data_IF_695581236966
#
_entry.id   IF_695581236966
#
_cell.length_a   1.000
_cell.length_b   1.000
_cell.length_c   1.000
_cell.angle_alpha   90.00
_cell.angle_beta   90.00
_cell.angle_gamma   90.00
#
_symmetry.space_group_name_H-M   'P 1'
#
loop_
_entity.id
_entity.type
_entity.pdbx_description
1 polymer ?
#
# COMPACT_ATOMS: atom_id res chain seq x y z
N UNK A 1 -26.11 16.17 -22.29
CA UNK A 1 -25.18 15.28 -21.23
C UNK A 1 -23.78 16.12 -21.32
N UNK A 2 -24.02 16.21 -19.87
CA UNK A 2 -22.39 16.60 -18.97
C UNK A 2 -21.79 15.34 -19.25
N UNK A 3 -20.64 15.25 -19.90
CA UNK A 3 -19.80 14.44 -19.42
C UNK A 3 -18.49 15.32 -18.12
N UNK A 4 -19.68 14.69 -17.05
CA UNK A 4 -18.48 14.83 -15.91
C UNK A 4 -17.70 14.05 -16.23
N UNK A 5 -16.19 14.66 -16.18
CA UNK A 5 -15.24 14.02 -15.89
C UNK A 5 -14.85 14.36 -14.51
N UNK A 6 -14.80 13.80 -13.67
CA UNK A 6 -14.53 13.91 -12.42
C UNK A 6 -13.27 14.04 -11.57
N UNK A 7 -12.48 14.83 -12.13
CA UNK A 7 -10.98 14.54 -11.56
C UNK A 7 -10.90 14.57 -10.01
N UNK A 8 -9.93 13.38 -9.99
CA UNK A 8 -9.70 12.97 -8.27
C UNK A 8 -8.80 13.93 -7.90
N UNK A 9 -9.27 14.50 -6.93
CA UNK A 9 -7.90 15.77 -6.29
C UNK A 9 -7.46 15.08 -5.13
N UNK A 10 -6.49 13.88 -5.08
CA UNK A 10 -6.21 13.22 -4.45
C UNK A 10 -4.35 12.98 -4.43
N UNK A 11 -3.63 12.79 -3.72
CA UNK A 11 -1.83 12.26 -3.89
C UNK A 11 -2.78 11.11 -3.35
N UNK A 12 -2.36 9.73 -4.96
CA UNK A 12 -2.85 8.28 -4.48
C UNK A 12 -0.81 8.14 -4.57
N UNK A 13 -0.69 7.15 -3.45
CA UNK A 13 0.82 6.42 -3.63
C UNK A 13 0.33 5.17 -3.61
N UNK A 14 0.58 3.93 -4.66
CA UNK A 14 0.48 3.23 -4.58
C UNK A 14 2.81 2.76 -4.39
N UNK A 15 2.66 1.64 -3.53
CA UNK A 15 3.67 0.64 -3.14
C UNK A 15 3.56 -0.72 -3.62
N UNK A 16 3.87 -1.22 -4.08
CA UNK A 16 4.17 -2.91 -5.02
C UNK A 16 5.34 -3.35 -4.92
N UNK A 17 5.39 -4.87 -4.35
CA UNK A 17 7.33 -5.45 -3.92
C UNK A 17 6.48 -6.76 -4.20
N UNK A 18 6.61 -7.68 -5.44
CA UNK A 18 6.30 -8.86 -5.99
C UNK A 18 4.73 -9.02 -6.08
N UNK A 19 4.06 -9.66 -5.51
CA UNK A 19 2.60 -9.93 -5.26
C UNK A 19 1.56 -8.85 -3.93
N UNK A 20 2.62 -7.97 -3.25
CA UNK A 20 2.16 -7.29 -2.25
C UNK A 20 1.84 -6.36 -2.91
N UNK A 21 1.11 -5.48 -2.70
CA UNK A 21 0.71 -3.81 -2.56
C UNK A 21 0.17 -3.16 -1.26
N UNK A 22 0.51 -1.67 -1.31
CA UNK A 22 -0.12 -0.92 -0.08
C UNK A 22 -0.88 0.17 -0.88
N UNK A 23 -1.55 0.70 -0.80
CA UNK A 23 -2.26 2.29 -1.58
C UNK A 23 -2.82 3.22 -0.32
N UNK A 24 -2.37 4.27 -0.93
CA UNK A 24 -3.09 5.53 0.19
C UNK A 24 -3.33 6.32 -0.34
N UNK A 25 -4.49 7.25 -0.30
CA UNK A 25 -5.36 8.22 -0.72
C UNK A 25 -5.44 9.38 0.15
N UNK A 26 -5.05 10.13 -0.37
CA UNK A 26 -4.92 11.57 0.72
C UNK A 26 -5.38 12.71 -0.26
N UNK A 27 -6.68 12.81 0.27
CA UNK A 27 -7.44 14.81 -0.38
C UNK A 27 -6.12 15.92 -0.33
N UNK A 28 -6.94 15.88 -1.74
CA UNK A 28 -5.62 17.46 -1.96
C UNK A 28 -6.34 18.69 -0.80
N UNK A 29 -7.38 18.66 -0.51
CA UNK A 29 -7.74 19.42 0.19
C UNK A 29 -8.27 19.27 1.57
N UNK A 30 -7.68 18.07 2.41
CA UNK A 30 -7.05 17.93 3.57
C UNK A 30 -6.32 18.97 4.55
N UNK A 31 -7.39 20.09 4.46
CA UNK A 31 -6.64 20.76 5.85
C UNK A 31 -6.48 20.41 6.64
N UNK A 32 -5.30 19.88 7.55
CA UNK A 32 -5.17 19.00 8.61
C UNK A 32 -6.28 19.38 10.17
N UNK A 33 -7.48 19.70 9.47
CA UNK A 33 -9.20 19.32 10.37
C UNK A 33 -8.89 17.80 11.12
N UNK A 34 -9.24 17.68 12.20
CA UNK A 34 -9.87 16.16 12.33
C UNK A 34 -10.89 15.67 11.58
N UNK A 35 -12.00 16.34 10.93
CA UNK A 35 -12.91 15.74 9.86
C UNK A 35 -12.14 15.54 8.36
N UNK A 36 -10.89 16.17 8.53
CA UNK A 36 -10.51 15.56 7.04
C UNK A 36 -9.81 14.27 6.96
N UNK A 37 -9.60 13.91 8.79
CA UNK A 37 -8.38 12.14 8.70
C UNK A 37 -9.65 11.55 8.31
N UNK A 38 -10.89 11.62 8.39
CA UNK A 38 -12.01 10.52 7.97
C UNK A 38 -12.45 10.28 6.17
N UNK A 39 -11.53 10.82 5.30
CA UNK A 39 -10.95 10.99 4.05
C UNK A 39 -9.81 10.47 3.73
N UNK A 40 -9.34 9.86 4.29
CA UNK A 40 -8.08 9.04 4.19
C UNK A 40 -8.48 7.62 4.04
N UNK A 41 -8.21 6.95 3.04
CA UNK A 41 -8.18 5.86 2.61
C UNK A 41 -7.01 5.17 2.54
N UNK A 42 -6.82 4.21 2.90
CA UNK A 42 -6.03 3.21 2.81
C UNK A 42 -6.05 1.49 2.36
N UNK A 43 -5.57 0.95 1.24
CA UNK A 43 -6.11 -0.73 1.79
C UNK A 43 -4.53 -1.23 1.27
N UNK A 44 -4.55 -2.65 1.43
CA UNK A 44 -3.47 -3.38 1.69
C UNK A 44 -3.86 -4.90 0.86
N UNK A 45 -3.08 -5.57 -0.21
CA UNK A 45 -3.66 -6.65 -0.56
C UNK A 45 -2.63 -7.57 -1.37
N UNK A 46 -3.25 -8.42 -2.14
CA UNK A 46 -2.49 -9.17 -3.26
C UNK A 46 -2.65 -8.89 -4.84
N UNK A 47 -1.98 -8.08 -5.50
CA UNK A 47 -1.74 -8.31 -6.68
C UNK A 47 -1.92 -9.79 -7.77
N UNK A 48 -2.74 -10.51 -8.10
CA UNK A 48 -2.13 -11.53 -9.56
C UNK A 48 -3.00 -10.67 -10.89
N UNK A 49 -2.43 -11.04 -11.88
CA UNK A 49 -1.72 -10.72 -13.37
C UNK A 49 -2.71 -11.97 -13.99
N UNK A 50 -3.63 -12.03 -14.98
CA UNK A 50 -4.01 -12.49 -15.83
C UNK A 50 -3.80 -11.40 -17.61
N UNK A 51 -2.58 -12.17 -17.71
CA UNK A 51 -2.60 -10.80 -19.21
C UNK A 51 -2.35 -9.47 -19.04
N UNK A 52 -2.98 -8.98 -19.30
CA UNK A 52 -3.70 -6.85 -18.90
C UNK A 52 -4.35 -7.28 -17.81
N UNK A 53 -5.21 -8.21 -17.72
CA UNK A 53 -6.09 -7.85 -16.37
C UNK A 53 -5.23 -8.03 -15.32
N UNK A 54 -5.63 -7.40 -14.07
CA UNK A 54 -5.32 -7.49 -12.91
C UNK A 54 -6.53 -7.39 -11.61
N UNK A 55 -5.97 -8.06 -10.63
CA UNK A 55 -7.08 -8.70 -9.29
C UNK A 55 -6.23 -8.22 -8.67
N UNK A 56 -7.57 -7.52 -7.59
CA UNK A 56 -6.44 -7.31 -6.01
C UNK A 56 -7.79 -7.51 -5.41
N UNK A 57 -7.11 -8.49 -4.68
CA UNK A 57 -7.45 -8.80 -3.52
C UNK A 57 -7.00 -8.06 -2.02
N UNK A 58 -7.89 -7.65 -1.52
CA UNK A 58 -7.99 -6.51 -0.32
C UNK A 58 -7.55 -7.07 0.86
N UNK A 59 -6.51 -7.41 1.59
CA UNK A 59 -6.32 -7.82 3.50
C UNK A 59 -7.07 -7.30 4.14
N UNK A 60 -6.55 -5.65 3.96
CA UNK A 60 -7.65 -4.79 4.85
C UNK A 60 -7.62 -3.36 3.83
N UNK A 61 -8.70 -3.03 4.28
CA UNK A 61 -9.46 -1.95 3.51
C UNK A 61 -9.77 -1.07 4.79
N UNK A 62 -9.20 0.39 4.72
CA UNK A 62 -10.09 1.59 5.58
C UNK A 62 -11.38 2.06 5.52
N UNK A 63 -11.73 1.63 3.97
CA UNK A 63 -12.90 2.36 3.64
C UNK A 63 -14.07 2.08 4.27
N UNK A 64 -14.89 3.08 4.81
CA UNK A 64 -16.32 2.44 5.23
C UNK A 64 -17.23 1.79 4.45
N UNK A 65 -17.90 0.25 5.00
CA UNK A 65 -19.07 0.18 4.43
C UNK A 65 -18.41 -0.85 2.92
N UNK A 66 -17.05 -0.92 2.12
CA UNK A 66 -16.70 -2.29 1.98
C UNK A 66 -16.29 -3.42 2.48
N UNK A 67 -16.94 -4.52 2.75
CA UNK A 67 -16.27 -5.59 2.91
C UNK A 67 -14.48 -5.60 2.06
N UNK A 68 -13.68 -6.47 3.24
CA UNK A 68 -12.09 -6.57 2.29
C UNK A 68 -12.60 -7.16 1.06
N UNK A 69 -12.64 -6.25 0.04
CA UNK A 69 -12.89 -6.73 -1.35
C UNK A 69 -12.03 -7.10 -2.52
N UNK A 70 -12.58 -7.59 -3.82
CA UNK A 70 -11.54 -7.69 -4.68
C UNK A 70 -12.26 -6.87 -5.90
N UNK A 71 -11.73 -6.48 -6.20
CA UNK A 71 -11.51 -5.29 -7.20
C UNK A 71 -10.45 -5.50 -8.87
N UNK A 72 -10.74 -5.66 -9.81
CA UNK A 72 -10.44 -5.93 -11.04
C UNK A 72 -10.37 -4.83 -11.93
N UNK A 73 -9.17 -4.89 -12.58
CA UNK A 73 -9.06 -3.52 -13.78
C UNK A 73 -7.69 -3.95 -14.90
N UNK A 74 -7.81 -3.46 -16.09
CA UNK A 74 -6.96 -3.52 -16.95
C UNK A 74 -5.74 -2.27 -17.22
N UNK A 75 -4.75 -3.44 -16.74
CA UNK A 75 -3.09 -2.38 -16.56
C UNK A 75 -2.51 -2.53 -18.26
N UNK A 76 -2.45 -0.91 -18.75
CA UNK A 76 -1.57 -0.69 -19.57
C UNK A 76 0.15 0.18 -19.75
N UNK A 77 1.05 -0.69 -19.69
CA UNK A 77 1.76 -0.18 -19.43
C UNK A 77 2.77 0.43 -20.67
N UNK A 78 3.59 1.31 -20.21
CA UNK A 78 4.08 1.99 -20.97
C UNK A 78 5.31 1.53 -21.78
N UNK A 79 5.64 1.28 -23.09
CA UNK A 79 6.82 0.70 -23.44
C UNK A 79 8.64 0.49 -22.21
N UNK A 80 8.79 1.95 -21.83
CA UNK A 80 9.54 2.54 -20.73
C UNK A 80 9.36 2.00 -19.36
N UNK A 81 7.62 1.47 -19.54
CA UNK A 81 7.26 1.26 -17.85
C UNK A 81 7.53 2.29 -16.85
N UNK A 82 7.67 3.33 -17.60
CA UNK A 82 7.63 4.22 -16.31
C UNK A 82 5.96 4.59 -15.85
N UNK A 83 5.63 4.74 -17.07
CA UNK A 83 3.82 4.96 -16.81
C UNK A 83 2.76 3.44 -16.93
N UNK A 84 1.95 3.77 -16.13
CA UNK A 84 0.75 2.76 -16.33
C UNK A 84 -0.51 3.69 -16.42
N UNK A 85 -1.58 2.78 -17.17
CA UNK A 85 -2.71 3.34 -17.13
C UNK A 85 -3.37 1.84 -16.31
N UNK A 86 -4.77 2.40 -15.25
CA UNK A 86 -5.34 1.36 -14.76
C UNK A 86 -6.69 1.75 -15.44
N UNK A 87 -7.93 0.87 -16.09
CA UNK A 87 -8.74 0.82 -16.73
C UNK A 87 -9.85 -0.05 -15.53
N UNK A 88 -10.49 0.89 -14.94
CA UNK A 88 -11.67 -0.20 -14.23
C UNK A 88 -12.69 0.13 -15.50
N UNK A 89 -14.38 0.08 -14.01
CA UNK A 89 -15.46 -0.14 -15.08
C UNK A 89 -15.96 0.90 -15.47
N UNK A 90 -15.23 2.19 -14.01
CA UNK A 90 -16.32 3.37 -14.58
C UNK A 90 -14.97 4.44 -13.79
N UNK A 91 -13.81 3.83 -13.84
CA UNK A 91 -12.95 5.23 -13.94
C UNK A 91 -11.64 4.97 -14.87
N UNK A 92 -10.42 5.65 -14.87
CA UNK A 92 -9.13 5.77 -15.26
C UNK A 92 -8.47 6.37 -14.73
N UNK A 93 -7.42 5.93 -14.16
CA UNK A 93 -6.04 6.24 -13.73
C UNK A 93 -4.89 6.33 -14.13
N UNK A 94 -4.35 7.30 -14.17
CA UNK A 94 -2.78 7.36 -14.71
C UNK A 94 -1.76 6.97 -13.24
N UNK A 95 -0.99 6.38 -13.52
CA UNK A 95 0.65 6.01 -12.63
C UNK A 95 1.34 6.08 -12.89
N UNK A 96 2.42 7.05 -12.23
CA UNK A 96 4.07 7.54 -12.82
C UNK A 96 4.60 6.89 -11.70
N UNK A 97 5.94 6.06 -12.23
CA UNK A 97 6.77 5.49 -11.13
C UNK A 97 7.62 6.41 -10.81
N UNK A 98 7.94 6.33 -9.64
CA UNK A 98 8.60 7.38 -8.89
C UNK A 98 9.63 6.85 -8.40
N UNK A 99 9.90 5.50 -7.84
CA UNK A 99 10.92 4.86 -7.67
C UNK A 99 11.17 3.61 -8.13
N UNK A 100 12.22 2.71 -8.04
CA UNK A 100 12.56 1.40 -8.83
C UNK A 100 12.45 0.38 -7.16
N UNK A 101 12.22 -0.88 -7.98
CA UNK A 101 12.72 -1.76 -6.88
C UNK A 101 13.89 -2.17 -6.66
N UNK A 102 14.52 -2.51 -5.50
CA UNK A 102 16.07 -2.24 -5.37
C UNK A 102 15.92 -3.24 -4.32
N UNK A 103 17.66 -3.75 -3.97
CA UNK A 103 17.29 -4.77 -2.93
C UNK A 103 16.65 -4.50 -1.30
N UNK A 104 17.16 -3.30 -1.66
CA UNK A 104 16.59 -2.38 -0.14
C UNK A 104 14.85 -2.60 0.28
N UNK A 105 14.45 -2.97 -0.93
CA UNK A 105 12.77 -3.32 -0.90
C UNK A 105 12.35 -3.97 0.58
N UNK A 106 11.36 -4.01 1.09
CA UNK A 106 11.31 -4.84 2.10
C UNK A 106 9.42 -4.61 2.58
N UNK A 107 9.08 -6.00 2.37
CA UNK A 107 7.41 -6.52 3.33
C UNK A 107 7.66 -6.54 4.25
N UNK A 108 6.66 -6.24 5.52
CA UNK A 108 6.43 -6.63 6.67
C UNK A 108 5.32 -7.04 6.77
N UNK A 109 4.80 -7.68 7.32
CA UNK A 109 3.42 -8.22 7.71
C UNK A 109 3.07 -8.52 9.26
N UNK A 110 2.02 -8.30 9.56
CA UNK A 110 1.92 -8.77 11.18
C UNK A 110 0.41 -9.74 10.69
N UNK A 111 0.57 -10.63 11.73
CA UNK A 111 -0.53 -11.88 10.92
C UNK A 111 -0.99 -12.56 12.39
N UNK A 112 -2.48 -12.89 12.09
CA UNK A 112 -3.58 -13.43 13.07
C UNK A 112 -2.08 -14.61 13.91
N UNK A 113 -2.22 -14.07 15.06
CA UNK A 113 -1.19 -15.38 15.92
C UNK A 113 -2.13 -16.52 16.40
N UNK A 114 -3.65 -16.23 16.11
CA UNK A 114 -4.87 -17.42 16.98
C UNK A 114 -5.88 -17.58 15.82
N UNK A 115 -5.41 -17.63 14.81
CA UNK A 115 -5.83 -17.93 13.23
C UNK A 115 -5.04 -19.22 12.85
N UNK A 116 -5.64 -19.17 11.72
CA UNK A 116 -5.05 -19.89 10.73
C UNK A 116 -3.25 -19.67 10.06
N UNK A 117 -3.01 -18.24 10.49
CA UNK A 117 -1.89 -17.33 10.71
C UNK A 117 -2.09 -16.62 8.74
N UNK A 118 -3.40 -17.40 8.12
CA UNK A 118 -3.39 -16.56 6.87
C UNK A 118 -4.07 -14.52 6.80
N UNK A 119 -4.53 -14.67 7.80
CA UNK A 119 -5.15 -13.42 8.20
C UNK A 119 -3.98 -12.55 8.52
N UNK A 120 -3.84 -10.94 7.39
CA UNK A 120 -3.42 -10.12 7.72
C UNK A 120 -3.41 -8.91 8.60
N UNK A 121 -3.32 -8.45 9.80
CA UNK A 121 -3.46 -7.46 10.12
C UNK A 121 -2.84 -6.59 10.14
N UNK A 122 -1.97 -6.55 9.62
CA UNK A 122 -1.16 -5.50 9.36
C UNK A 122 0.13 -5.95 7.69
N UNK A 123 0.19 -4.45 7.51
CA UNK A 123 1.69 -4.78 5.69
C UNK A 123 2.12 -3.48 5.90
N UNK A 124 3.37 -3.58 5.55
CA UNK A 124 4.19 -1.99 5.62
C UNK A 124 5.00 -2.24 4.28
N UNK A 125 4.75 -1.51 3.56
CA UNK A 125 5.85 -1.89 1.90
C UNK A 125 7.12 -0.88 2.15
N UNK A 126 8.48 -1.14 1.91
CA UNK A 126 9.78 -0.18 2.11
C UNK A 126 9.97 -0.29 0.36
N UNK A 127 9.43 0.42 -0.48
CA UNK A 127 10.24 0.54 -1.84
C UNK A 127 11.35 2.02 -1.62
N UNK A 128 12.51 1.52 -1.92
CA UNK A 128 13.28 2.43 -1.81
C UNK A 128 13.54 3.54 -0.62
N UNK A 129 12.92 5.43 -0.95
CA UNK A 129 12.71 5.75 -0.15
C UNK A 129 11.15 5.97 0.64
N UNK A 130 10.04 5.03 0.42
CA UNK A 130 8.70 5.63 0.16
C UNK A 130 8.78 4.00 1.47
N UNK A 131 7.40 4.53 1.93
CA UNK A 131 7.37 3.46 3.02
C UNK A 131 5.58 4.11 3.24
N UNK A 132 4.85 2.50 2.56
CA UNK A 132 3.67 2.69 2.80
C UNK A 132 3.23 1.92 4.34
N UNK A 133 2.46 1.95 4.93
CA UNK A 133 1.63 0.81 5.96
C UNK A 133 0.13 0.93 6.13
N UNK A 134 -0.70 -0.29 6.11
CA UNK A 134 -1.76 0.11 6.01
C UNK A 134 -2.53 -1.17 7.55
N UNK A 135 -2.67 -1.01 8.81
CA UNK A 135 -2.91 -1.93 9.32
C UNK A 135 -4.73 -2.03 9.92
N UNK A 136 -4.99 -3.22 10.69
CA UNK A 136 -6.41 -3.29 11.53
C UNK A 136 -6.68 -2.67 12.32
N UNK A 137 -5.42 -3.51 13.43
CA UNK A 137 -5.23 -3.14 15.01
C UNK A 137 -4.39 -2.39 15.60
N UNK A 138 -4.24 -2.40 16.61
CA UNK A 138 -5.31 -1.85 17.50
C UNK A 138 -6.64 -1.26 17.12
N UNK A 139 -6.71 -0.44 16.03
CA UNK A 139 -7.47 0.14 15.04
C UNK A 139 -7.21 0.22 13.88
N UNK A 140 -7.62 0.71 12.67
CA UNK A 140 -7.77 0.32 11.20
C UNK A 140 -6.84 1.87 11.54
N UNK A 141 -6.05 1.71 10.26
CA UNK A 141 -5.08 3.12 10.23
C UNK A 141 -4.27 2.93 8.89
N UNK A 142 -3.75 3.60 8.37
CA UNK A 142 -2.45 3.82 7.07
C UNK A 142 -1.54 5.02 7.68
N UNK A 143 -0.43 5.14 6.46
CA UNK A 143 0.06 6.11 6.59
C UNK A 143 1.39 6.12 5.42
N UNK A 144 1.89 7.39 5.53
CA UNK A 144 2.96 7.77 4.33
C UNK A 144 3.97 7.97 5.26
N UNK A 145 5.31 7.59 5.05
CA UNK A 145 6.75 7.79 5.21
C UNK A 145 7.62 8.15 4.54
N UNK A 146 8.78 8.97 4.73
CA UNK A 146 9.80 8.59 3.88
C UNK A 146 11.11 7.85 5.03
N UNK A 147 11.24 7.37 4.36
CA UNK A 147 12.51 6.64 5.17
C UNK A 147 14.12 7.67 5.05
N UNK A 148 14.62 7.87 5.96
CA UNK A 148 15.89 8.89 6.08
C UNK A 148 17.01 7.91 6.08
N UNK A 149 18.10 8.30 6.69
CA UNK A 149 19.39 7.52 6.88
C UNK A 149 18.81 6.28 7.52
N UNK A 150 19.33 4.96 7.23
CA UNK A 150 19.26 4.35 8.34
C UNK A 150 17.68 3.62 8.23
N UNK A 151 16.78 3.52 8.94
CA UNK A 151 15.61 2.70 9.16
C UNK A 151 14.79 4.09 9.79
N UNK A 152 15.23 5.44 9.73
CA UNK A 152 14.42 6.55 10.32
C UNK A 152 13.42 6.77 9.43
N UNK A 153 11.87 6.15 9.51
CA UNK A 153 10.59 6.51 8.99
C UNK A 153 10.08 8.34 9.26
N UNK A 154 10.32 9.11 8.20
CA UNK A 154 9.88 10.51 8.95
C UNK A 154 8.41 10.62 7.91
N UNK A 155 6.98 10.70 8.94
CA UNK A 155 6.15 10.82 8.24
C UNK A 155 5.74 11.86 7.54
N UNK A 156 5.08 11.49 6.22
CA UNK A 156 4.78 12.53 5.22
C UNK A 156 3.46 13.10 5.81
N UNK A 157 2.58 12.47 5.48
CA UNK A 157 1.04 12.20 5.47
C UNK A 157 0.23 11.00 6.49
N UNK A 158 -0.41 11.73 7.26
CA UNK A 158 -1.48 11.30 7.75
C UNK A 158 -1.63 10.14 8.46
N UNK A 159 -0.77 9.72 9.07
CA UNK A 159 -1.12 8.66 10.24
C UNK A 159 -2.94 8.58 10.73
N UNK A 160 -3.72 7.97 10.38
CA UNK A 160 -5.08 7.64 11.09
C UNK A 160 -5.30 6.52 11.84
N UNK A 161 -5.70 6.21 12.91
CA UNK A 161 -5.59 5.27 13.71
C UNK A 161 -4.46 5.33 14.65
N UNK A 162 -4.20 4.48 15.68
CA UNK A 162 -2.83 3.91 16.64
C UNK A 162 -2.13 3.13 15.19
N UNK A 163 -1.07 4.17 14.96
CA UNK A 163 0.23 3.60 14.68
C UNK A 163 0.89 2.91 15.03
N UNK A 164 1.66 1.50 14.71
CA UNK A 164 2.22 0.94 15.17
C UNK A 164 3.90 1.64 15.62
N UNK A 165 5.02 1.08 16.68
CA UNK A 165 5.85 1.66 16.39
C UNK A 165 6.79 1.17 15.46
N UNK A 166 6.64 1.42 13.74
CA UNK A 166 7.03 1.40 12.78
C UNK A 166 8.86 0.85 12.43
N UNK A 167 9.15 2.73 13.12
CA UNK A 167 10.79 2.68 13.22
C UNK A 167 10.65 1.58 13.61
N UNK A 168 10.83 0.78 15.34
CA UNK A 168 11.43 -0.30 16.25
C UNK A 168 11.30 -1.06 15.33
N UNK A 169 9.88 -1.68 14.75
CA UNK A 169 9.66 -2.36 13.99
C UNK A 169 10.52 -3.02 12.97
N UNK A 170 11.22 -1.48 12.10
CA UNK A 170 12.30 -2.05 11.12
C UNK A 170 13.11 -2.02 11.53
N UNK A 171 13.79 -1.46 12.49
CA UNK A 171 15.40 -1.35 13.11
C UNK A 171 15.23 -2.53 13.37
N UNK A 172 14.46 -3.75 14.05
CA UNK A 172 14.58 -5.18 14.71
C UNK A 172 14.73 -5.98 13.86
N UNK A 173 13.35 -5.68 12.88
CA UNK A 173 13.70 -6.58 11.74
C UNK A 173 15.16 -6.98 10.74
N UNK A 174 15.55 -5.29 10.37
CA UNK A 174 16.38 -4.92 9.77
C UNK A 174 17.57 -5.87 10.25
N UNK A 175 17.75 -5.49 11.33
CA UNK A 175 19.31 -6.12 12.57
C UNK A 175 19.42 -7.86 12.33
N UNK A 176 17.87 -8.68 11.73
CA UNK A 176 17.74 -9.96 12.00
C UNK A 176 17.33 -10.37 12.62
N UNK A 177 15.91 -9.95 13.33
CA UNK A 177 14.74 -10.38 14.18
C UNK A 177 13.83 -11.22 13.53
N UNK A 178 13.67 -12.27 13.66
CA UNK A 178 12.94 -12.88 12.65
C UNK A 178 11.21 -12.47 13.03
N UNK A 179 11.01 -12.10 14.06
CA UNK A 179 9.40 -11.38 14.76
C UNK A 179 9.64 -10.50 15.38
N UNK A 180 8.88 -9.54 15.42
CA UNK A 180 9.21 -8.43 16.33
C UNK A 180 8.03 -7.87 16.39
N UNK A 181 7.29 -7.86 17.66
CA UNK A 181 5.93 -7.55 17.87
C UNK A 181 4.86 -8.22 17.05
N UNK A 182 4.81 -9.07 16.44
CA UNK A 182 4.38 -9.75 16.01
C UNK A 182 3.90 -9.46 14.17
N UNK A 183 5.13 -8.51 14.20
CA UNK A 183 5.33 -8.00 12.85
C UNK A 183 6.79 -9.15 11.94
N UNK A 184 6.44 -9.64 10.82
CA UNK A 184 7.78 -10.57 10.45
C UNK A 184 8.36 -9.88 8.96
N UNK A 185 9.30 -10.33 8.82
CA UNK A 185 9.48 -9.82 6.98
C UNK A 185 8.92 -10.87 6.05
N UNK A 186 8.13 -10.67 5.55
CA UNK A 186 7.97 -11.44 4.20
C UNK A 186 8.69 -11.63 3.04
N UNK A 187 9.53 -12.66 2.73
CA UNK A 187 9.84 -13.00 1.21
C UNK A 187 8.74 -12.38 0.35
N UNK A 188 8.78 -11.46 -0.33
CA UNK A 188 8.21 -11.47 -1.63
C UNK A 188 8.97 -12.48 -2.48
N UNK A 189 7.57 -13.20 -3.16
CA UNK A 189 8.27 -14.33 -4.39
C UNK A 189 8.52 -13.63 -5.75
N UNK A 190 9.72 -13.12 -5.41
CA UNK A 190 10.50 -12.18 -6.37
C UNK A 190 10.32 -13.16 -7.81
N UNK A 191 9.49 -13.04 -8.51
CA UNK A 191 9.60 -12.76 -9.69
C UNK A 191 9.00 -11.90 -10.27
N UNK A 192 9.07 -10.50 -10.60
CA UNK A 192 8.50 -9.74 -11.29
C UNK A 192 7.65 -10.47 -12.33
N UNK A 193 6.40 -10.96 -12.13
CA UNK A 193 5.65 -11.33 -13.53
C UNK A 193 5.83 -10.61 -14.67
N UNK A 194 6.68 -10.84 -15.66
CA UNK A 194 6.77 -10.11 -16.94
C UNK A 194 5.28 -10.33 -17.76
N UNK A 195 4.94 -8.65 -17.57
CA UNK A 195 3.91 -8.64 -18.46
C UNK A 195 4.47 -8.39 -20.04
N UNK A 196 4.14 -9.57 -20.47
CA UNK A 196 4.71 -9.87 -22.32
C UNK A 196 3.61 -9.17 -22.85
#
# INVERSE_FOLDING_TARGET
MENGVTEEVSLVVWAQSGDRFADIRVPAETSLSLDGLDALQAFTGKLSLDGSSAFFDHDIDTFEGRPAGFDASYLLISDDRTHLREVGDDFIEGWVQTEEADSSNLVIERRDPEGSGERVLGRLLLIGHTAVGVWSEPTTGGGLWVRRAGWVLEELVGVFGSAPELDTICFELSNGAEVYDGWQVVKSDTQPQTIS
#
